data_IF_823280499779
#
_entry.id   IF_823280499779
#
_cell.length_a   1.000
_cell.length_b   1.000
_cell.length_c   1.000
_cell.angle_alpha   90.00
_cell.angle_beta   90.00
_cell.angle_gamma   90.00
#
_symmetry.space_group_name_H-M   'P 1'
#
loop_
_entity.id
_entity.type
_entity.pdbx_description
1 polymer ?
#
# COMPACT_ATOMS: atom_id res chain seq x y z
N UNK A 1 -13.57 -0.83 -20.52
CA UNK A 1 -12.58 -2.11 -21.20
C UNK A 1 -12.57 -2.84 -19.93
N UNK A 2 -12.57 -4.50 -20.07
CA UNK A 2 -12.18 -4.99 -19.23
C UNK A 2 -10.81 -5.42 -19.21
N UNK A 3 -9.76 -5.84 -18.23
CA UNK A 3 -8.45 -5.64 -18.41
C UNK A 3 -8.59 -7.28 -18.90
N UNK A 4 -7.99 -7.67 -19.76
CA UNK A 4 -8.02 -8.63 -20.88
C UNK A 4 -6.81 -10.04 -20.09
N UNK A 5 -7.47 -10.98 -19.75
CA UNK A 5 -6.74 -12.17 -19.52
C UNK A 5 -5.79 -12.85 -20.69
N UNK A 6 -5.07 -13.68 -20.51
CA UNK A 6 -4.14 -14.40 -21.38
C UNK A 6 -5.16 -14.92 -22.22
N UNK A 7 -6.27 -15.68 -22.31
CA UNK A 7 -7.43 -16.30 -23.21
C UNK A 7 -8.14 -15.11 -23.50
N UNK A 8 -8.33 -15.04 -24.99
CA UNK A 8 -9.06 -13.94 -26.11
C UNK A 8 -10.88 -14.16 -25.40
N UNK A 9 -10.87 -12.89 -24.72
CA UNK A 9 -12.36 -13.36 -24.38
C UNK A 9 -12.50 -12.90 -22.37
N UNK A 10 -12.20 -13.81 -21.82
CA UNK A 10 -11.77 -13.47 -20.75
C UNK A 10 -10.94 -12.45 -19.78
N UNK A 11 -11.74 -11.85 -18.87
CA UNK A 11 -11.27 -11.26 -17.83
C UNK A 11 -9.85 -11.24 -17.39
N UNK A 12 -9.22 -10.58 -16.43
CA UNK A 12 -8.12 -11.28 -15.87
C UNK A 12 -8.36 -11.44 -14.38
N UNK A 13 -7.87 -12.92 -14.34
CA UNK A 13 -7.87 -13.77 -12.91
C UNK A 13 -7.20 -12.37 -11.90
N UNK A 14 -7.71 -12.46 -10.58
CA UNK A 14 -7.09 -12.17 -9.73
C UNK A 14 -5.42 -12.61 -9.21
N UNK A 15 -5.45 -14.24 -9.88
CA UNK A 15 -4.10 -14.94 -9.61
C UNK A 15 -3.22 -14.27 -10.52
N UNK A 16 -3.92 -14.06 -11.97
CA UNK A 16 -2.89 -13.11 -12.92
C UNK A 16 -2.21 -11.97 -12.52
N UNK A 17 -2.94 -11.32 -11.71
CA UNK A 17 -3.00 -9.85 -11.53
C UNK A 17 -1.59 -10.29 -10.21
N UNK A 18 -1.98 -11.11 -9.05
CA UNK A 18 -1.00 -11.47 -8.37
C UNK A 18 0.43 -12.03 -9.30
N UNK A 19 0.87 -12.75 -10.33
CA UNK A 19 1.77 -13.19 -10.56
C UNK A 19 2.19 -12.08 -11.79
N UNK A 20 1.46 -11.24 -12.01
CA UNK A 20 1.94 -10.31 -12.44
C UNK A 20 2.53 -8.90 -11.46
N UNK A 21 2.46 -8.69 -10.12
CA UNK A 21 2.77 -8.36 -9.53
C UNK A 21 4.57 -9.10 -8.72
N UNK A 22 4.10 -10.31 -8.84
CA UNK A 22 5.44 -11.17 -8.03
C UNK A 22 6.50 -11.18 -9.70
N UNK A 23 6.00 -10.81 -10.54
CA UNK A 23 6.99 -11.08 -11.63
C UNK A 23 7.85 -9.37 -11.86
N UNK A 24 6.71 -8.31 -11.95
CA UNK A 24 7.41 -6.95 -11.64
C UNK A 24 8.21 -6.71 -10.11
N UNK A 25 8.35 -7.03 -9.00
CA UNK A 25 8.61 -7.18 -7.94
C UNK A 25 10.13 -8.22 -7.78
N UNK A 26 9.91 -9.30 -8.78
CA UNK A 26 11.49 -9.85 -8.86
C UNK A 26 12.58 -9.13 -9.98
N UNK A 27 12.05 -8.54 -11.31
CA UNK A 27 12.62 -7.62 -11.87
C UNK A 27 13.21 -6.60 -11.54
N UNK A 28 12.33 -5.81 -10.61
CA UNK A 28 13.20 -4.62 -9.66
C UNK A 28 13.68 -5.08 -7.97
N UNK A 29 13.72 -6.03 -8.09
CA UNK A 29 15.01 -6.93 -6.95
C UNK A 29 14.28 -6.85 -5.87
N UNK A 30 12.91 -6.57 -5.40
CA UNK A 30 12.58 -6.30 -4.19
C UNK A 30 12.12 -8.26 -3.44
N UNK A 31 13.05 -8.48 -2.61
CA UNK A 31 12.87 -9.46 -2.58
C UNK A 31 11.84 -9.89 -0.65
N UNK A 32 11.13 -9.24 -1.07
CA UNK A 32 9.87 -9.54 0.30
C UNK A 32 9.05 -10.45 0.47
N UNK A 33 8.94 -11.53 1.87
CA UNK A 33 8.03 -12.65 2.09
C UNK A 33 6.50 -11.95 1.72
N UNK A 34 5.85 -12.42 0.94
CA UNK A 34 4.28 -12.17 1.48
C UNK A 34 3.95 -10.61 0.22
N UNK A 35 5.17 -10.67 -0.38
CA UNK A 35 4.42 -9.32 -1.57
C UNK A 35 3.51 -9.60 -2.65
N UNK A 36 2.58 -8.78 -2.59
CA UNK A 36 1.30 -9.15 -3.68
C UNK A 36 0.76 -7.48 -3.89
N UNK A 37 -0.78 -7.59 -4.12
CA UNK A 37 -1.75 -6.69 -4.01
C UNK A 37 -1.90 -5.84 -3.36
N UNK A 38 -2.15 -6.99 -2.28
CA UNK A 38 -2.59 -5.86 -0.72
C UNK A 38 -1.04 -5.46 -0.17
N UNK A 39 -0.42 -5.85 -0.46
CA UNK A 39 0.89 -5.15 -0.21
C UNK A 39 0.81 -3.63 -0.57
N UNK A 40 1.19 -3.79 -1.67
CA UNK A 40 1.24 -2.29 -2.79
C UNK A 40 0.87 -1.71 -2.37
N UNK A 41 -0.98 -1.72 -2.19
CA UNK A 41 -2.03 -1.03 -1.76
C UNK A 41 -1.26 -0.36 -0.34
N UNK A 42 -1.48 -1.43 0.94
CA UNK A 42 -0.60 -0.75 2.31
C UNK A 42 0.71 -0.01 1.80
N UNK A 43 1.87 -0.07 1.03
CA UNK A 43 2.73 0.74 1.18
C UNK A 43 2.06 2.21 0.19
N UNK A 44 1.15 2.08 -0.76
CA UNK A 44 0.87 3.15 -1.12
C UNK A 44 -0.21 4.42 -0.26
N UNK A 45 -0.77 3.41 0.79
CA UNK A 45 -1.65 4.06 1.85
C UNK A 45 -0.54 4.71 2.94
N UNK A 46 0.59 4.43 3.31
CA UNK A 46 1.22 4.30 3.87
C UNK A 46 1.86 5.68 3.63
N UNK A 47 2.74 5.66 2.31
CA UNK A 47 3.91 5.94 1.74
C UNK A 47 2.64 7.86 1.61
N UNK A 48 1.63 7.64 1.16
CA UNK A 48 1.18 8.63 0.96
C UNK A 48 0.37 9.97 2.36
N UNK A 49 0.55 8.67 3.06
CA UNK A 49 -0.28 9.56 4.54
C UNK A 49 1.39 10.15 5.18
N UNK A 50 2.39 9.36 5.33
CA UNK A 50 3.45 10.31 5.35
C UNK A 50 4.21 11.10 4.91
N UNK A 51 3.53 11.25 3.00
CA UNK A 51 4.03 12.29 2.29
C UNK A 51 2.97 13.45 2.65
N UNK A 52 2.60 13.60 4.27
CA UNK A 52 1.46 14.51 4.18
C UNK A 52 -0.07 14.42 3.37
N UNK A 53 -0.23 13.49 2.69
CA UNK A 53 -1.92 13.35 2.30
C UNK A 53 -2.80 13.84 3.58
N UNK A 54 -3.87 14.39 3.18
CA UNK A 54 -5.05 14.50 3.54
C UNK A 54 -5.82 12.86 3.78
N UNK A 55 -6.03 12.23 5.09
CA UNK A 55 -6.27 10.69 5.53
C UNK A 55 -7.60 10.51 4.99
N UNK A 56 -8.50 12.06 4.71
CA UNK A 56 -10.36 11.71 3.83
C UNK A 56 -9.45 11.30 2.67
N UNK A 57 -8.91 11.79 1.67
CA UNK A 57 -8.39 11.68 0.40
C UNK A 57 -8.27 10.38 0.44
N UNK A 58 -7.40 9.68 1.20
CA UNK A 58 -6.34 8.25 1.17
C UNK A 58 -7.49 7.59 1.67
N UNK A 59 -8.43 8.07 2.17
CA UNK A 59 -10.08 7.21 2.22
C UNK A 59 -10.70 6.88 1.40
N UNK A 60 -10.84 7.81 0.82
CA UNK A 60 -11.61 7.97 -0.74
C UNK A 60 -11.21 7.14 -1.73
N UNK A 61 -9.91 7.61 -2.32
CA UNK A 61 -9.19 6.38 -2.88
C UNK A 61 -8.94 4.98 -2.72
N UNK A 62 -9.00 4.57 -1.78
CA UNK A 62 -9.06 3.34 -1.30
C UNK A 62 -10.36 2.72 -1.31
N UNK A 63 -11.32 3.92 -0.94
CA UNK A 63 -12.79 3.53 -1.35
C UNK A 63 -12.88 2.54 0.54
N UNK A 64 -12.51 2.97 1.62
CA UNK A 64 -12.81 2.75 2.93
C UNK A 64 -14.22 3.37 3.43
N UNK A 65 -15.24 2.38 3.88
CA UNK A 65 -16.18 3.18 4.60
C UNK A 65 -16.20 3.59 5.56
N UNK A 66 -14.94 2.94 6.30
CA UNK A 66 -14.54 3.79 8.08
C UNK A 66 -13.43 4.27 8.05
N UNK A 67 -13.12 5.68 8.60
CA UNK A 67 -12.00 6.01 8.94
C UNK A 67 -10.86 5.99 9.38
N UNK A 68 -11.40 4.88 10.13
CA UNK A 68 -10.45 3.64 11.45
C UNK A 68 -9.73 2.74 10.45
N UNK A 69 -10.43 2.59 9.29
CA UNK A 69 -9.86 1.59 8.78
C UNK A 69 -8.16 1.90 7.72
N UNK A 70 -8.58 3.29 7.36
CA UNK A 70 -7.82 4.20 7.21
C UNK A 70 -6.50 4.55 8.27
N UNK A 71 -7.15 4.57 9.47
CA UNK A 71 -5.88 5.06 10.26
C UNK A 71 -4.85 4.00 10.54
N UNK A 72 -5.03 2.50 10.49
CA UNK A 72 -4.11 1.89 10.72
C UNK A 72 -2.66 1.96 9.66
N UNK A 73 -2.82 2.57 8.69
CA UNK A 73 -1.36 2.91 7.63
C UNK A 73 -1.10 4.81 8.09
N UNK A 74 -1.49 5.25 9.28
CA UNK A 74 -1.21 6.52 9.18
C UNK A 74 -0.24 6.15 10.70
N UNK A 75 1.03 6.80 9.98
CA UNK A 75 2.34 6.04 11.10
C UNK A 75 2.97 7.13 11.86
N UNK A 76 2.19 8.80 11.05
CA UNK A 76 2.92 9.79 11.48
C UNK A 76 2.66 10.35 13.20
N UNK A 77 1.81 9.66 13.86
CA UNK A 77 1.50 9.92 15.64
C UNK A 77 3.00 8.76 16.09
N UNK A 78 3.27 7.65 15.67
CA UNK A 78 4.20 6.72 15.62
C UNK A 78 5.64 7.34 15.79
N UNK A 79 6.18 8.26 15.37
CA UNK A 79 7.43 8.55 14.94
C UNK A 79 8.19 8.39 16.44
N UNK A 80 9.53 8.01 16.36
CA UNK A 80 9.96 8.32 17.61
C UNK A 80 10.81 9.27 17.49
N UNK A 81 11.15 10.16 16.37
CA UNK A 81 11.89 11.72 16.37
C UNK A 81 10.93 12.82 16.62
N UNK A 82 9.44 12.49 16.81
CA UNK A 82 8.50 13.07 17.91
C UNK A 82 8.21 13.24 18.89
N UNK A 83 8.97 11.96 19.39
CA UNK A 83 9.15 11.87 21.05
C UNK A 83 9.82 12.45 21.47
N UNK A 84 9.10 13.03 22.58
CA UNK A 84 10.39 13.98 23.72
C UNK A 84 10.97 13.38 24.51
N UNK A 85 11.38 11.83 24.33
CA UNK A 85 12.75 11.07 24.81
C UNK A 85 13.47 11.09 23.36
N UNK A 86 13.14 10.88 22.67
CA UNK A 86 14.66 11.02 21.55
C UNK A 86 15.02 11.97 21.59
N UNK A 87 14.75 13.30 21.68
CA UNK A 87 15.51 14.65 21.40
C UNK A 87 16.51 15.03 22.97
N UNK A 88 16.78 13.70 23.56
CA UNK A 88 17.67 13.93 25.11
C UNK A 88 18.51 13.13 24.32
N UNK A 89 19.87 13.45 24.46
CA UNK A 89 20.80 13.07 24.02
C UNK A 89 21.54 13.43 25.51
N UNK A 90 22.12 12.03 26.56
CA UNK A 90 22.96 11.73 27.26
C UNK A 90 24.38 12.08 26.99
#
# INVERSE_FOLDING_TARGET
MPLRGRQTGAGITANGIYAMVVSYAKAAGINVAGLGVHGLRATAATNALEHEADIAKVQAWLGHANISTTRIYDRRQLRPEDSPTFKVRY
#
